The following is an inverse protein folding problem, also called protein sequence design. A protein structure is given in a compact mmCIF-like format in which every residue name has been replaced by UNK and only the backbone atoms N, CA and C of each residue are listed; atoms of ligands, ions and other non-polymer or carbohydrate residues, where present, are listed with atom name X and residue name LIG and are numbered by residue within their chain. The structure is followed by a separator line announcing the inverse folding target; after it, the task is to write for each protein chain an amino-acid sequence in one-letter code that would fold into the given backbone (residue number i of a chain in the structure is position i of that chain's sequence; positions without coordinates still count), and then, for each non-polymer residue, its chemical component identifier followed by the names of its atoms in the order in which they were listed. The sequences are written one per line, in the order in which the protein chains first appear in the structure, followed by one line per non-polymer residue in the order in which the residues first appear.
data_IF_277066559361
#
_entry.id   IF_277066559361
#
_cell.length_a   1.000
_cell.length_b   1.000
_cell.length_c   1.000
_cell.angle_alpha   90.00
_cell.angle_beta   90.00
_cell.angle_gamma   90.00
#
_symmetry.space_group_name_H-M   'P 1'
#
loop_
_entity.id
_entity.type
_entity.pdbx_description
1 polymer ?
#
# COMPACT_ATOMS: atom_id res chain seq x y z
N UNK A 1 17.40 9.32 -3.95
CA UNK A 1 16.08 8.98 -3.13
C UNK A 1 16.07 7.24 -3.36
N UNK A 2 16.27 6.95 -2.55
CA UNK A 2 15.93 5.64 -1.81
C UNK A 2 14.00 5.20 -1.51
N UNK A 3 14.00 4.81 -2.46
CA UNK A 3 12.28 4.24 -2.90
C UNK A 3 11.87 2.71 -1.81
N UNK A 4 11.38 3.52 -0.57
CA UNK A 4 11.12 2.09 0.18
C UNK A 4 9.53 1.76 -0.10
N UNK A 5 9.52 0.43 0.45
CA UNK A 5 8.64 -0.38 -0.50
C UNK A 5 7.88 -1.38 0.44
N UNK A 6 6.43 -1.19 0.87
CA UNK A 6 5.40 -2.08 1.45
C UNK A 6 4.99 -3.09 1.04
N UNK A 7 5.52 -4.24 1.73
CA UNK A 7 4.80 -5.33 0.93
C UNK A 7 3.93 -6.43 1.76
N UNK A 8 3.35 -6.81 1.14
CA UNK A 8 2.39 -8.42 1.70
C UNK A 8 3.59 -9.43 2.07
N UNK A 9 3.01 -10.14 3.86
CA UNK A 9 3.66 -11.20 4.40
C UNK A 9 3.74 -12.73 2.65
N UNK A 10 3.21 -12.49 2.16
CA UNK A 10 3.83 -13.73 1.01
C UNK A 10 4.95 -13.33 0.03
N UNK A 11 5.46 -11.72 0.17
CA UNK A 11 6.46 -11.08 -1.12
C UNK A 11 7.74 -11.52 -0.48
N UNK A 12 8.26 -12.43 -0.94
CA UNK A 12 9.60 -13.17 -0.71
C UNK A 12 10.77 -12.31 -1.17
N UNK A 13 10.61 -11.21 -2.11
CA UNK A 13 11.57 -10.64 -3.15
C UNK A 13 12.35 -9.72 -2.55
N UNK A 14 13.43 -9.79 -1.47
CA UNK A 14 14.07 -8.47 -0.71
C UNK A 14 14.81 -7.23 -1.83
N UNK A 15 15.21 -8.18 -3.36
CA UNK A 15 16.10 -7.24 -4.29
C UNK A 15 15.05 -6.14 -5.33
N UNK A 16 13.65 -6.44 -4.70
CA UNK A 16 13.11 -5.51 -5.63
C UNK A 16 13.35 -4.45 -5.90
N UNK A 17 13.40 -3.48 -5.00
CA UNK A 17 13.90 -1.97 -5.40
C UNK A 17 15.07 -1.85 -4.20
N UNK A 18 15.74 -1.22 -4.94
CA UNK A 18 17.30 -0.07 -4.12
C UNK A 18 16.87 0.20 -2.81
N UNK A 19 15.55 0.62 -2.08
CA UNK A 19 15.41 1.06 -0.97
C UNK A 19 15.23 -0.82 0.04
N UNK A 20 14.37 -0.34 1.09
CA UNK A 20 14.09 -1.26 1.99
C UNK A 20 12.45 -1.43 1.70
N UNK A 21 12.77 -3.48 1.68
CA UNK A 21 11.57 -3.35 1.97
C UNK A 21 10.80 -3.84 3.06
N UNK A 22 9.55 -3.30 3.10
CA UNK A 22 8.83 -3.46 4.81
C UNK A 22 7.82 -4.50 4.16
N UNK A 23 7.61 -5.87 5.03
CA UNK A 23 6.95 -6.85 5.02
C UNK A 23 5.69 -6.20 6.48
N UNK A 24 4.31 -6.65 5.98
CA UNK A 24 3.32 -6.28 7.20
C UNK A 24 3.99 -7.37 8.08
N UNK A 25 4.17 -7.57 9.26
CA UNK A 25 4.29 -8.53 10.58
C UNK A 25 2.82 -8.54 11.17
N UNK A 26 2.33 -10.35 10.79
CA UNK A 26 1.28 -10.63 11.35
C UNK A 26 1.87 -11.37 13.02
N UNK A 27 2.24 -10.78 14.20
CA UNK A 27 2.60 -11.91 14.75
C UNK A 27 2.26 -13.01 14.73
N UNK A 28 3.27 -13.84 14.23
CA UNK A 28 3.09 -15.07 15.14
C UNK A 28 4.29 -15.34 16.41
N UNK A 29 2.35 -15.56 17.54
CA UNK A 29 3.11 -16.23 18.70
C UNK A 29 4.56 -16.14 19.53
N UNK A 30 4.93 -14.83 19.39
CA UNK A 30 5.91 -14.56 20.73
C UNK A 30 5.19 -13.82 22.10
N UNK A 31 5.58 -14.72 23.07
CA UNK A 31 4.89 -14.29 24.52
C UNK A 31 4.76 -12.78 24.93
N UNK A 32 5.95 -12.74 24.51
CA UNK A 32 6.48 -10.76 25.13
C UNK A 32 7.14 -10.01 23.71
N UNK A 33 6.85 -8.89 23.57
CA UNK A 33 7.26 -8.23 23.02
C UNK A 33 8.27 -6.85 23.35
N UNK A 34 9.62 -6.46 22.68
CA UNK A 34 10.19 -5.60 23.27
C UNK A 34 9.66 -4.16 23.33
N UNK A 35 9.77 -3.22 24.41
CA UNK A 35 9.13 -1.66 23.67
C UNK A 35 9.57 -0.92 22.54
N UNK A 36 11.00 -1.83 21.86
CA UNK A 36 11.12 -1.14 20.47
C UNK A 36 10.79 -1.55 19.24
N UNK A 37 9.75 -2.76 19.98
CA UNK A 37 9.42 -3.90 18.42
C UNK A 37 8.22 -3.27 18.53
N UNK A 38 7.30 -3.34 19.74
CA UNK A 38 5.81 -2.31 19.87
C UNK A 38 5.85 -1.41 19.15
N UNK A 39 6.53 -0.75 19.08
CA UNK A 39 6.60 1.07 18.34
C UNK A 39 7.03 0.99 16.99
N UNK A 40 7.53 -0.46 16.66
CA UNK A 40 7.91 -0.65 15.50
C UNK A 40 7.08 -1.24 14.81
N UNK A 41 6.39 -2.23 15.18
CA UNK A 41 5.34 -2.81 14.76
C UNK A 41 4.13 -1.99 14.58
N UNK A 42 3.62 -0.66 15.39
CA UNK A 42 2.65 0.27 15.32
C UNK A 42 2.61 0.98 14.47
N UNK A 43 3.88 1.63 14.22
CA UNK A 43 4.04 2.28 12.98
C UNK A 43 4.16 1.77 12.02
N UNK A 44 4.32 0.47 11.62
CA UNK A 44 4.30 -0.55 10.12
C UNK A 44 2.75 -0.41 10.35
N UNK A 45 1.88 -0.48 11.52
CA UNK A 45 0.73 -1.00 11.34
C UNK A 45 -0.07 0.20 10.90
N UNK A 46 0.31 1.38 11.20
CA UNK A 46 0.20 2.78 10.74
C UNK A 46 -0.03 3.09 9.35
N UNK A 47 1.53 2.65 8.91
CA UNK A 47 1.31 2.59 7.56
C UNK A 47 0.38 1.83 6.84
N UNK A 48 0.44 0.68 7.21
CA UNK A 48 -0.58 -0.64 6.42
C UNK A 48 -2.19 0.03 6.51
N UNK A 49 -2.41 0.78 7.21
CA UNK A 49 -3.65 0.94 6.73
C UNK A 49 -4.00 2.02 5.93
N UNK A 50 -3.05 2.87 5.62
CA UNK A 50 -3.14 3.81 4.88
C UNK A 50 -3.07 2.97 3.39
N UNK A 51 -2.25 2.33 3.07
CA UNK A 51 -2.02 1.57 1.76
C UNK A 51 -3.54 0.93 1.76
N UNK A 52 -3.91 0.13 2.75
CA UNK A 52 -5.31 -0.59 2.99
C UNK A 52 -6.55 0.59 2.16
N UNK A 53 -6.47 1.79 2.66
CA UNK A 53 -7.59 2.74 2.44
C UNK A 53 -7.58 2.69 1.15
N UNK A 54 -6.08 3.24 0.28
CA UNK A 54 -5.57 3.85 -1.16
C UNK A 54 -6.31 2.27 -1.71
N UNK A 55 -5.89 1.34 -1.69
CA UNK A 55 -6.11 0.13 -2.43
C UNK A 55 -7.81 -0.24 -2.48
N UNK A 56 -8.63 0.37 -1.07
CA UNK A 56 -9.70 0.32 -1.07
C UNK A 56 -10.29 1.04 -2.12
N UNK A 57 -10.09 2.02 -1.96
CA UNK A 57 -10.85 3.57 -2.76
C UNK A 57 -10.39 3.31 -4.31
N UNK A 58 -9.45 2.88 -4.71
CA UNK A 58 -9.22 2.15 -6.06
C UNK A 58 -10.23 1.26 -6.62
N UNK A 59 -10.39 0.57 -5.84
CA UNK A 59 -11.26 -0.84 -5.86
C UNK A 59 -12.79 -0.64 -6.36
N UNK A 60 -13.30 0.08 -5.11
CA UNK A 60 -14.21 0.92 -5.01
C UNK A 60 -14.73 2.03 -6.33
N UNK A 61 -14.02 2.39 -6.84
CA UNK A 61 -14.35 3.07 -7.93
C UNK A 61 -14.49 2.34 -9.30
N UNK A 62 -14.71 1.07 -9.14
CA UNK A 62 -14.91 0.38 -10.19
C UNK A 62 -14.68 0.06 -11.62
N UNK A 63 -13.51 0.86 -11.83
CA UNK A 63 -12.99 1.34 -13.16
C UNK A 63 -12.15 -0.12 -13.48
N UNK A 64 -12.34 -0.95 -13.09
CA UNK A 64 -11.63 -2.30 -13.42
C UNK A 64 -12.18 -3.49 -13.27
N UNK A 65 -14.04 -3.07 -12.76
CA UNK A 65 -15.23 -4.65 -12.92
C UNK A 65 -15.37 -4.65 -14.14
N UNK A 66 -15.17 -4.63 -15.31
CA UNK A 66 -15.26 -4.40 -16.96
C UNK A 66 -13.77 -5.31 -17.51
N UNK A 67 -14.06 -6.47 -18.47
CA UNK A 67 -12.97 -7.10 -19.22
C UNK A 67 -11.89 -6.03 -19.60
N UNK A 68 -10.71 -5.61 -19.49
CA UNK A 68 -9.69 -5.34 -20.14
C UNK A 68 -9.31 -5.65 -21.52
N UNK A 69 -9.92 -5.43 -22.80
CA UNK A 69 -9.23 -5.98 -24.06
C UNK A 69 -8.39 -5.98 -24.11
N UNK A 70 -7.60 -6.86 -24.94
CA UNK A 70 -5.72 -7.70 -24.83
C UNK A 70 -5.53 -6.12 -25.68
N UNK A 71 -5.98 -6.06 -26.77
CA UNK A 71 -5.51 -4.53 -27.63
C UNK A 71 -5.17 -3.26 -26.89
N UNK A 72 -5.84 -3.33 -25.59
CA UNK A 72 -5.16 -2.15 -24.79
C UNK A 72 -4.26 -2.72 -23.57
N UNK A 73 -4.18 -3.91 -23.14
CA UNK A 73 -3.33 -4.01 -21.95
C UNK A 73 -2.11 -3.69 -22.16
N UNK A 74 -1.34 -3.36 -23.40
CA UNK A 74 -0.18 -2.75 -22.77
C UNK A 74 0.22 -1.29 -21.93
N UNK A 75 -1.34 -0.71 -22.14
CA UNK A 75 -1.62 0.79 -21.48
C UNK A 75 -1.72 0.42 -20.36
N UNK A 76 -2.04 -0.73 -19.49
CA UNK A 76 -2.35 -1.32 -18.01
C UNK A 76 -1.41 -0.19 -16.64
N UNK A 77 -0.79 -0.10 -17.08
CA UNK A 77 0.40 0.86 -16.13
C UNK A 77 -0.68 2.63 -16.79
N UNK A 78 -0.46 2.80 -17.37
CA UNK A 78 -1.19 4.20 -17.43
C UNK A 78 -2.59 4.35 -17.04
N UNK A 79 -3.52 3.48 -17.66
CA UNK A 79 -5.31 3.29 -16.95
C UNK A 79 -4.89 3.15 -15.85
N UNK A 80 -4.33 2.11 -14.89
CA UNK A 80 -3.72 2.36 -13.67
C UNK A 80 -3.45 3.61 -12.88
N UNK A 81 -2.54 4.09 -13.40
CA UNK A 81 -2.10 5.84 -12.87
C UNK A 81 -3.06 6.51 -12.67
N UNK A 82 -4.18 6.45 -14.43
CA UNK A 82 -5.28 7.35 -14.41
C UNK A 82 -6.11 7.29 -12.84
N UNK A 83 -6.18 5.74 -13.22
CA UNK A 83 -7.46 5.36 -12.24
C UNK A 83 -7.40 5.49 -10.79
N UNK A 84 -5.77 5.81 -10.00
CA UNK A 84 -5.06 6.49 -9.17
C UNK A 84 -5.57 7.95 -8.91
N UNK A 85 -5.06 8.65 -9.92
CA UNK A 85 -5.35 10.19 -9.66
C UNK A 85 -6.71 10.44 -10.19
N UNK A 86 -7.96 9.66 -10.49
CA UNK A 86 -9.05 9.88 -10.17
C UNK A 86 -9.69 9.71 -8.69
N UNK A 87 -9.04 8.77 -8.35
CA UNK A 87 -9.25 8.41 -6.74
C UNK A 87 -9.33 9.24 -6.29
N UNK A 88 -7.71 9.57 -6.18
CA UNK A 88 -7.05 10.91 -5.50
C UNK A 88 -7.74 12.07 -5.63
N UNK A 89 -8.51 12.15 -6.38
CA UNK A 89 -9.20 13.81 -6.88
C UNK A 89 -11.25 13.65 -6.24
N UNK A 90 -11.30 12.36 -6.20
CA UNK A 90 -12.72 12.27 -5.89
C UNK A 90 -12.82 12.21 -4.17
N UNK A 91 -12.30 11.46 -3.98
CA UNK A 91 -11.42 11.30 -2.61
C UNK A 91 -10.70 12.33 -1.60
N UNK A 92 -11.11 12.98 -0.88
CA UNK A 92 -10.26 14.05 0.05
C UNK A 92 -9.06 13.58 0.96
N UNK A 93 -8.44 14.15 1.08
CA UNK A 93 -7.03 13.07 1.42
C UNK A 93 -6.48 11.74 2.02
N UNK A 94 -6.00 11.28 1.70
CA UNK A 94 -5.70 9.99 2.43
C UNK A 94 -5.27 9.84 4.12
N UNK A 95 -4.25 11.06 4.02
CA UNK A 95 -3.96 11.35 5.35
C UNK A 95 -4.79 12.80 6.17
N UNK A 96 -5.27 12.64 7.42
CA UNK A 96 -5.59 14.18 7.76
C UNK A 96 -4.38 14.56 8.70
N UNK A 97 -4.22 15.62 8.47
CA UNK A 97 -3.17 16.47 8.80
C UNK A 97 -2.68 16.54 10.38
N UNK A 98 -3.52 16.19 10.67
CA UNK A 98 -3.18 16.19 12.45
C UNK A 98 -3.26 14.75 12.65
N UNK A 99 -2.74 14.13 11.72
CA UNK A 99 -2.23 12.34 12.28
C UNK A 99 -0.60 12.32 12.30
N UNK A 100 -0.09 13.58 11.60
CA UNK A 100 1.48 13.60 11.05
C UNK A 100 2.16 14.70 11.74
N UNK A 101 1.40 14.87 12.79
CA UNK A 101 2.04 15.31 14.57
C UNK A 101 2.26 14.80 15.34
#
# INVERSE_FOLDING_TARGET
RTMDVMVDKGFLIDELVPGKVHRSIFLAKQAHMSEVDVLRTQSIARLRVHVERLIRRVKENKFFDTVIPLSISGHFNQIFTVACLLTNYQHGPLVNKRVLE
#
